data_IF_723792838508
#
_entry.id   IF_723792838508
#
_cell.length_a   1.000
_cell.length_b   1.000
_cell.length_c   1.000
_cell.angle_alpha   90.00
_cell.angle_beta   90.00
_cell.angle_gamma   90.00
#
_symmetry.space_group_name_H-M   'P 1'
#
loop_
_entity.id
_entity.type
_entity.pdbx_description
1 polymer ?
#
# COMPACT_ATOMS: atom_id res chain seq x y z
N UNK A 1 37.09 22.13 -14.47
CA UNK A 1 35.79 22.64 -12.98
C UNK A 1 34.46 22.60 -13.48
N UNK A 2 34.24 24.09 -13.62
CA UNK A 2 33.05 24.78 -13.88
C UNK A 2 31.72 23.67 -15.14
N UNK A 3 32.45 23.25 -16.22
CA UNK A 3 31.74 22.89 -17.44
C UNK A 3 31.30 21.19 -16.66
N UNK A 4 32.20 20.68 -16.13
CA UNK A 4 31.86 19.22 -15.19
C UNK A 4 31.03 19.28 -14.03
N UNK A 5 30.77 20.24 -13.23
CA UNK A 5 29.64 20.49 -12.94
C UNK A 5 28.19 20.75 -12.88
N UNK A 6 28.73 21.52 -14.07
CA UNK A 6 27.12 21.83 -15.38
C UNK A 6 26.58 20.55 -15.40
N UNK A 7 27.61 19.79 -16.23
CA UNK A 7 27.10 18.62 -17.06
C UNK A 7 26.28 17.12 -15.79
N UNK A 8 27.09 17.41 -14.44
CA UNK A 8 26.86 16.91 -13.56
C UNK A 8 25.25 17.41 -13.05
N UNK A 9 25.21 18.78 -12.84
CA UNK A 9 23.45 19.08 -12.50
C UNK A 9 22.37 19.00 -13.41
N UNK A 10 22.81 18.44 -14.86
CA UNK A 10 22.05 18.58 -16.00
C UNK A 10 21.50 16.67 -15.63
N UNK A 11 22.58 16.00 -15.63
CA UNK A 11 22.18 14.43 -15.37
C UNK A 11 21.25 14.92 -14.18
N UNK A 12 21.45 15.22 -13.22
CA UNK A 12 20.88 15.15 -12.00
C UNK A 12 19.48 15.10 -12.13
N UNK A 13 19.13 16.39 -12.77
CA UNK A 13 17.49 17.33 -13.31
C UNK A 13 16.96 16.46 -14.01
N UNK A 14 17.44 15.71 -15.31
CA UNK A 14 16.99 14.72 -16.21
C UNK A 14 16.08 13.27 -15.23
N UNK A 15 17.03 12.82 -14.36
CA UNK A 15 16.79 11.64 -13.30
C UNK A 15 15.83 11.98 -12.41
N UNK A 16 15.68 12.98 -12.10
CA UNK A 16 14.51 13.67 -11.24
C UNK A 16 13.15 14.27 -12.09
N UNK A 17 13.53 15.01 -13.07
CA UNK A 17 11.74 14.91 -13.68
C UNK A 17 11.62 13.74 -14.03
N UNK A 18 11.97 12.79 -14.69
CA UNK A 18 12.12 11.42 -15.48
C UNK A 18 11.00 10.46 -14.37
N UNK A 19 11.66 10.39 -13.09
CA UNK A 19 10.97 10.45 -12.21
C UNK A 19 9.59 10.32 -11.25
N UNK A 20 9.56 12.05 -11.45
CA UNK A 20 7.91 12.15 -11.19
C UNK A 20 7.41 12.36 -12.47
N UNK A 21 7.72 12.33 -13.28
CA UNK A 21 7.13 11.83 -14.83
C UNK A 21 6.08 10.26 -14.50
N UNK A 22 6.96 9.24 -14.14
CA UNK A 22 6.77 8.35 -13.75
C UNK A 22 6.05 7.97 -12.74
N UNK A 23 5.86 8.37 -11.53
CA UNK A 23 5.04 8.26 -10.76
C UNK A 23 3.59 8.99 -10.70
N UNK A 24 3.59 10.13 -11.45
CA UNK A 24 2.34 10.53 -11.96
C UNK A 24 1.50 9.47 -12.54
N UNK A 25 2.08 9.27 -13.74
CA UNK A 25 1.51 8.26 -14.69
C UNK A 25 0.74 6.58 -13.65
N UNK A 26 1.84 6.28 -12.92
CA UNK A 26 1.13 5.09 -11.44
C UNK A 26 -0.27 5.93 -11.45
N UNK A 27 0.00 6.80 -10.57
CA UNK A 27 -1.05 7.80 -9.47
C UNK A 27 -1.98 7.79 -10.83
N UNK A 28 -2.49 7.79 -11.94
CA UNK A 28 -3.37 7.83 -13.04
C UNK A 28 -3.46 6.73 -12.87
N UNK A 29 -3.03 5.80 -13.62
CA UNK A 29 -3.41 3.98 -13.53
C UNK A 29 -3.91 3.78 -12.14
N UNK A 30 -3.35 3.97 -10.75
CA UNK A 30 -3.99 3.52 -9.42
C UNK A 30 -5.25 3.94 -9.36
N UNK A 31 -5.54 5.28 -9.80
CA UNK A 31 -6.81 5.86 -9.55
C UNK A 31 -7.93 5.50 -10.50
N UNK A 32 -7.77 4.55 -11.54
CA UNK A 32 -9.01 3.87 -12.49
C UNK A 32 -8.70 2.25 -12.16
N UNK A 33 -7.62 1.87 -11.50
CA UNK A 33 -7.46 0.30 -11.18
C UNK A 33 -8.36 -0.55 -10.40
N UNK A 34 -9.34 -1.16 -10.43
CA UNK A 34 -10.27 -1.76 -9.58
C UNK A 34 -9.12 -3.17 -9.12
N UNK A 35 -8.02 -3.45 -9.52
CA UNK A 35 -7.45 -4.82 -8.58
C UNK A 35 -6.58 -4.15 -7.93
N UNK A 36 -6.30 -3.52 -7.33
CA UNK A 36 -5.35 -2.43 -6.73
C UNK A 36 -6.45 -1.81 -6.09
N UNK A 37 -7.35 -1.67 -6.09
CA UNK A 37 -8.29 -0.92 -4.95
C UNK A 37 -9.33 -2.16 -4.29
N UNK A 38 -9.53 -3.59 -4.87
CA UNK A 38 -9.77 -4.23 -3.61
C UNK A 38 -9.25 -5.02 -3.09
N UNK A 39 -7.57 -4.62 -3.83
CA UNK A 39 -6.63 -5.35 -2.62
C UNK A 39 -6.76 -4.34 -1.26
N UNK A 40 -6.66 -3.20 -1.63
CA UNK A 40 -6.46 -2.02 -0.53
C UNK A 40 -7.82 -2.54 0.33
N UNK A 41 -8.65 -2.29 -0.36
CA UNK A 41 -9.77 -2.51 0.55
C UNK A 41 -10.05 -4.09 1.37
N UNK A 42 -9.55 -5.19 0.89
CA UNK A 42 -9.32 -6.01 1.61
C UNK A 42 -8.43 -6.51 2.99
N UNK A 43 -7.15 -5.66 2.51
CA UNK A 43 -6.26 -5.05 3.57
C UNK A 43 -6.81 -4.55 4.35
N UNK A 44 -7.77 -3.14 4.10
CA UNK A 44 -8.41 -2.42 4.96
C UNK A 44 -9.22 -3.76 6.11
N UNK A 45 -10.43 -4.38 5.47
CA UNK A 45 -10.93 -4.82 5.92
C UNK A 45 -10.61 -6.18 6.84
N UNK A 46 -9.25 -6.68 6.83
CA UNK A 46 -8.65 -7.44 7.66
C UNK A 46 -7.83 -6.86 8.96
N UNK A 47 -7.34 -5.67 8.57
CA UNK A 47 -6.77 -4.52 9.57
C UNK A 47 -8.18 -4.39 10.73
N UNK A 48 -8.90 -4.01 9.96
CA UNK A 48 -10.33 -4.01 10.99
C UNK A 48 -10.62 -5.20 11.55
N UNK A 49 -10.89 -5.79 11.22
CA UNK A 49 -11.06 -7.71 11.75
C UNK A 49 -9.88 -7.86 12.89
N UNK A 50 -8.50 -7.58 13.05
CA UNK A 50 -7.48 -7.55 14.06
C UNK A 50 -8.06 -6.92 15.15
N UNK A 51 -8.36 -5.74 14.86
CA UNK A 51 -9.08 -4.98 16.06
C UNK A 51 -10.43 -5.36 17.31
N UNK A 52 -10.79 -5.82 16.58
CA UNK A 52 -12.01 -6.18 17.26
C UNK A 52 -12.08 -7.49 17.74
N UNK A 53 -10.50 -7.93 16.98
CA UNK A 53 -10.36 -9.90 17.55
C UNK A 53 -9.28 -10.09 18.36
N UNK A 54 -8.77 -8.49 18.95
CA UNK A 54 -7.27 -8.54 20.06
C UNK A 54 -6.32 -8.67 19.27
N UNK A 55 -5.63 -9.02 17.98
CA UNK A 55 -4.94 -9.64 17.53
C UNK A 55 -3.86 -8.32 17.72
N UNK A 56 -3.41 -8.55 18.75
CA UNK A 56 -2.28 -6.78 19.46
C UNK A 56 -0.67 -7.64 18.83
N UNK A 57 -0.50 -9.00 18.44
CA UNK A 57 0.33 -8.94 17.83
C UNK A 57 0.64 -8.82 16.52
N UNK A 58 1.04 -7.34 15.80
CA UNK A 58 1.87 -7.19 14.68
C UNK A 58 2.21 -8.49 13.56
N UNK A 59 3.04 -8.90 14.43
CA UNK A 59 3.75 -10.26 13.36
C UNK A 59 3.02 -11.49 13.39
N UNK A 60 1.62 -11.64 13.86
CA UNK A 60 0.89 -12.79 13.57
C UNK A 60 -0.54 -12.25 13.51
N UNK A 61 -1.10 -11.12 12.78
CA UNK A 61 -2.20 -10.67 12.64
C UNK A 61 -2.70 -10.97 10.97
N UNK A 62 -4.18 -10.95 10.29
CA UNK A 62 -4.38 -11.17 9.16
C UNK A 62 -4.07 -10.36 8.47
N UNK A 63 -3.79 -8.69 8.83
CA UNK A 63 -3.32 -7.87 7.86
C UNK A 63 -1.52 -8.03 7.50
N UNK A 64 -1.06 -8.55 7.93
CA UNK A 64 0.27 -8.53 8.07
C UNK A 64 0.49 -9.62 6.87
N UNK A 65 -0.24 -11.05 7.76
CA UNK A 65 0.28 -12.11 7.32
C UNK A 65 -0.13 -12.05 5.73
N UNK A 66 -1.68 -11.10 5.44
CA UNK A 66 -2.17 -11.27 3.66
C UNK A 66 -1.23 -10.12 3.06
N UNK A 67 -0.51 -9.06 3.80
CA UNK A 67 0.83 -8.49 2.92
C UNK A 67 1.62 -8.93 2.67
N UNK A 68 2.23 -9.82 3.73
CA UNK A 68 3.37 -10.82 3.33
C UNK A 68 2.55 -11.55 2.01
N UNK A 69 1.58 -12.25 1.81
CA UNK A 69 1.12 -13.24 1.01
C UNK A 69 0.45 -12.41 -0.35
N UNK A 70 0.12 -10.95 -0.24
CA UNK A 70 0.52 -10.19 -1.82
C UNK A 70 1.94 -9.62 -2.12
N UNK A 71 2.26 -9.58 -1.17
CA UNK A 71 4.12 -9.80 -1.45
C UNK A 71 4.02 -10.91 -2.05
N UNK A 72 4.16 -12.08 -1.96
CA UNK A 72 5.04 -13.10 -2.79
C UNK A 72 4.31 -13.49 -3.74
N UNK A 73 3.30 -12.86 -3.63
CA UNK A 73 2.34 -13.06 -4.88
C UNK A 73 2.65 -11.80 -6.10
N UNK A 74 3.49 -11.14 -6.15
CA UNK A 74 4.18 -9.66 -6.47
C UNK A 74 2.77 -8.86 -7.10
N UNK A 75 2.08 -8.69 -6.06
CA UNK A 75 0.74 -7.97 -6.05
C UNK A 75 1.10 -6.32 -6.12
N UNK A 76 0.32 -5.35 -6.96
CA UNK A 76 0.68 -4.03 -7.10
C UNK A 76 1.08 -3.34 -5.68
N UNK A 77 -0.25 -3.29 -5.38
CA UNK A 77 -0.40 -3.06 -3.75
C UNK A 77 0.40 -2.92 -2.80
N UNK A 78 1.14 -4.05 -2.50
CA UNK A 78 2.74 -4.46 -1.97
C UNK A 78 3.86 -4.30 -2.24
N UNK A 79 3.87 -4.01 -3.85
CA UNK A 79 5.13 -3.55 -4.65
C UNK A 79 5.08 -2.40 -4.97
N UNK A 80 4.33 -1.29 -4.69
CA UNK A 80 4.20 -0.31 -4.62
C UNK A 80 4.49 0.61 -3.06
N UNK A 81 3.58 -0.14 -1.82
CA UNK A 81 3.22 0.78 -0.78
C UNK A 81 3.75 -0.01 0.17
N UNK A 82 4.23 0.53 1.07
CA UNK A 82 4.65 0.15 2.67
C UNK A 82 3.15 -0.44 3.37
N UNK A 83 3.86 -1.57 4.07
CA UNK A 83 3.18 -1.86 5.42
C UNK A 83 2.37 -0.88 6.25
N UNK A 84 3.52 -0.09 6.37
CA UNK A 84 3.28 1.05 7.01
C UNK A 84 2.44 2.25 6.83
N UNK A 85 2.23 2.13 5.69
CA UNK A 85 1.42 3.30 5.05
C UNK A 85 0.16 2.96 4.78
N UNK A 86 -0.05 1.66 4.54
CA UNK A 86 -1.46 0.77 4.51
C UNK A 86 -1.77 0.75 6.35
N UNK A 87 -1.24 0.19 7.19
CA UNK A 87 -1.68 0.29 8.42
C UNK A 87 -1.80 1.94 9.21
N UNK A 88 -1.13 2.80 8.74
CA UNK A 88 -1.36 3.98 9.66
C UNK A 88 -2.62 4.83 8.68
N UNK A 89 -2.78 4.54 7.04
CA UNK A 89 -4.22 4.61 7.02
C UNK A 89 -5.56 4.05 7.53
N UNK A 90 -5.30 2.63 7.69
CA UNK A 90 -5.92 2.07 8.03
C UNK A 90 -6.30 2.53 9.94
N UNK A 91 -5.40 3.16 10.53
CA UNK A 91 -5.57 3.04 11.76
C UNK A 91 -6.21 4.58 11.85
N UNK A 92 -5.74 5.25 10.65
CA UNK A 92 -6.28 6.60 11.00
C UNK A 92 -8.15 6.78 10.62
N UNK A 93 -8.19 5.81 9.20
CA UNK A 93 -8.95 5.85 9.04
C UNK A 93 -10.89 5.26 10.13
N UNK A 94 -10.13 4.30 10.41
CA UNK A 94 -10.93 3.82 12.08
C UNK A 94 -10.60 4.52 13.13
N UNK A 95 -10.57 5.71 13.35
CA UNK A 95 -10.43 6.38 14.51
C UNK A 95 -11.85 7.09 14.73
N UNK A 96 -12.40 7.14 13.31
CA UNK A 96 -13.71 7.77 12.70
C UNK A 96 -15.34 6.51 12.95
N UNK A 97 -14.53 5.58 13.26
CA UNK A 97 -15.94 4.30 13.31
C UNK A 97 -16.66 3.86 14.64
N UNK A 98 -17.38 4.28 15.36
CA UNK A 98 -18.26 4.10 16.19
C UNK A 98 -17.43 3.31 17.25
N UNK A 99 -17.62 4.11 18.22
CA UNK A 99 -16.81 2.80 19.42
C UNK A 99 -18.10 1.74 19.70
N UNK A 100 -17.91 0.61 18.97
CA UNK A 100 -18.60 -0.60 19.34
C UNK A 100 -18.32 -0.70 20.29
N UNK A 101 -18.95 -1.45 21.49
CA UNK A 101 -18.45 -1.79 22.46
C UNK A 101 -18.09 -3.57 22.38
N UNK A 102 -16.35 -3.59 22.43
CA UNK A 102 -16.16 -4.84 22.05
C UNK A 102 -16.93 -6.24 22.87
N UNK A 103 -16.71 -7.59 22.16
CA UNK A 103 -17.36 -8.55 23.11
C UNK A 103 -16.04 -8.74 23.74
N UNK A 104 -16.20 -9.72 24.83
CA UNK A 104 -14.82 -10.35 25.78
C UNK A 104 -15.07 -11.44 24.84
N UNK A 105 -13.43 -12.25 25.02
CA UNK A 105 -13.10 -13.28 24.25
C UNK A 105 -13.92 -14.23 23.94
N UNK A 106 -14.82 -14.54 25.42
CA UNK A 106 -15.53 -15.77 25.52
C UNK A 106 -17.18 -15.57 24.74
N UNK A 107 -17.18 -14.47 24.13
CA UNK A 107 -18.54 -14.20 23.33
C UNK A 107 -18.47 -13.44 21.70
N UNK A 108 -16.96 -13.71 21.01
CA UNK A 108 -16.52 -13.16 20.07
C UNK A 108 -17.88 -13.71 19.14
N UNK A 109 -18.82 -12.19 18.44
CA UNK A 109 -19.63 -12.59 17.57
C UNK A 109 -18.98 -12.29 16.08
N UNK A 110 -17.69 -13.40 15.23
CA UNK A 110 -17.40 -12.90 14.45
C UNK A 110 -18.01 -12.69 13.22
N UNK A 111 -19.48 -13.00 12.82
CA UNK A 111 -20.05 -13.05 11.99
C UNK A 111 -20.46 -10.80 11.47
N UNK A 112 -20.89 -10.87 12.98
CA UNK A 112 -20.92 -9.08 13.06
C UNK A 112 -19.69 -8.89 12.87
N UNK A 113 -18.76 -8.95 13.24
CA UNK A 113 -17.46 -8.54 13.13
C UNK A 113 -17.51 -8.36 11.33
N UNK A 114 -17.50 -9.05 11.07
CA UNK A 114 -16.83 -9.37 9.20
C UNK A 114 -17.88 -8.09 8.70
N UNK A 115 -19.51 -8.04 8.97
CA UNK A 115 -20.06 -7.45 8.51
C UNK A 115 -20.39 -6.01 8.90
N UNK A 116 -19.32 -5.69 9.72
CA UNK A 116 -19.25 -4.38 10.54
C UNK A 116 -17.86 -3.63 9.66
N UNK A 117 -16.96 -4.73 9.48
CA UNK A 117 -15.87 -4.48 8.37
C UNK A 117 -15.68 -4.34 7.37
N UNK A 118 -16.48 -5.27 6.79
CA UNK A 118 -17.43 -5.37 5.09
C UNK A 118 -17.78 -4.04 5.16
N UNK A 119 -18.66 -3.05 5.87
CA UNK A 119 -20.05 -2.40 5.37
C UNK A 119 -19.20 -0.96 5.80
N UNK A 120 -17.99 -1.14 6.74
CA UNK A 120 -17.21 0.41 6.50
C UNK A 120 -16.17 0.45 6.03
N UNK A 121 -15.19 -0.34 5.68
CA UNK A 121 -14.31 -0.15 4.43
C UNK A 121 -15.65 -1.04 2.89
N UNK A 122 -16.19 -0.49 2.90
CA UNK A 122 -17.06 -0.61 1.46
C UNK A 122 -16.65 0.49 0.47
N UNK A 123 -16.43 -0.02 -0.53
CA UNK A 123 -15.97 0.75 -2.03
C UNK A 123 -16.60 2.26 -1.88
N UNK A 124 -17.72 2.72 -1.55
CA UNK A 124 -18.40 4.08 -1.54
C UNK A 124 -17.50 4.80 -0.47
N UNK A 125 -17.60 4.38 0.99
CA UNK A 125 -16.48 5.01 2.12
C UNK A 125 -15.37 5.13 1.68
N UNK A 126 -14.59 4.08 1.02
CA UNK A 126 -13.40 3.98 0.87
C UNK A 126 -12.59 4.68 -0.64
N UNK A 127 -13.61 4.95 -1.53
CA UNK A 127 -13.15 5.56 -2.58
C UNK A 127 -12.08 6.76 -2.57
N UNK A 128 -12.77 7.92 -1.85
CA UNK A 128 -11.81 8.74 -0.84
C UNK A 128 -10.59 8.92 -0.18
N UNK A 129 -10.59 7.84 0.45
CA UNK A 129 -9.72 7.20 1.28
C UNK A 129 -8.44 6.53 0.09
N UNK A 130 -8.18 5.98 -0.36
CA UNK A 130 -7.74 5.64 -1.51
C UNK A 130 -7.07 6.56 -2.69
N UNK A 131 -8.02 7.33 -2.80
CA UNK A 131 -7.15 8.68 -3.68
C UNK A 131 -6.23 9.12 -2.61
N UNK A 132 -6.99 9.75 -1.25
CA UNK A 132 -5.63 10.57 -0.84
C UNK A 132 -4.21 9.51 -0.72
N UNK A 133 -4.69 8.14 -0.25
CA UNK A 133 -3.75 7.69 0.20
C UNK A 133 -2.64 7.28 -1.07
N UNK A 134 -3.21 7.16 -2.83
CA UNK A 134 -2.27 6.67 -3.68
C UNK A 134 -1.31 8.39 -4.20
N UNK A 135 -1.85 9.03 -3.68
CA UNK A 135 -1.17 10.86 -3.87
C UNK A 135 -0.56 10.95 -2.93
N UNK A 136 -0.40 10.49 -1.11
CA UNK A 136 0.72 10.91 -0.45
C UNK A 136 2.36 9.90 -0.83
N UNK A 137 2.88 10.33 -0.73
CA UNK A 137 4.50 9.89 -1.14
C UNK A 137 5.01 9.50 -0.16
N UNK A 138 4.48 9.62 0.88
CA UNK A 138 5.06 8.87 2.39
C UNK A 138 4.39 7.69 2.60
N UNK A 139 3.61 7.06 1.49
CA UNK A 139 2.55 5.45 1.55
C UNK A 139 3.98 4.64 0.73
N UNK A 140 4.64 5.25 -0.62
CA UNK A 140 5.15 4.75 -1.36
C UNK A 140 6.70 3.74 -0.53
N UNK A 141 7.22 3.12 -1.02
CA UNK A 141 8.70 2.49 -0.94
C UNK A 141 9.42 3.28 -1.25
N UNK A 142 10.47 3.71 -0.66
CA UNK A 142 12.14 4.55 -0.78
C UNK A 142 13.10 3.72 -1.11
N UNK A 143 13.72 4.00 -1.23
CA UNK A 143 15.54 3.31 -1.12
C UNK A 143 16.24 3.43 0.34
N UNK A 144 16.18 1.81 0.39
CA UNK A 144 17.39 2.16 2.10
C UNK A 144 16.42 1.54 2.46
N UNK A 145 14.65 0.95 2.81
CA UNK A 145 13.68 0.68 3.51
C UNK A 145 14.64 -0.96 4.06
N UNK A 146 14.40 -0.60 5.53
CA UNK A 146 14.97 -2.00 6.25
C UNK A 146 14.87 -3.34 5.55
N UNK A 147 13.06 -3.67 5.30
CA UNK A 147 13.18 -5.13 5.07
C UNK A 147 13.62 -5.62 4.00
N UNK A 148 13.90 -5.07 3.02
CA UNK A 148 14.27 -5.27 1.45
C UNK A 148 15.34 -4.63 0.97
N UNK A 149 15.76 -3.07 1.47
CA UNK A 149 17.16 -2.19 1.01
C UNK A 149 16.63 -2.54 -0.57
N UNK A 150 15.96 -2.04 -0.84
CA UNK A 150 15.03 -2.14 -2.51
C UNK A 150 15.89 -0.43 -3.10
N UNK A 151 16.80 -0.66 -3.70
CA UNK A 151 17.22 0.41 -4.96
C UNK A 151 16.43 1.14 -5.51
N UNK A 152 16.97 2.12 -5.99
CA UNK A 152 16.38 3.23 -6.87
C UNK A 152 15.47 2.99 -7.91
N UNK A 153 16.72 1.57 -8.55
CA UNK A 153 15.97 1.15 -9.86
C UNK A 153 15.25 -0.05 -9.28
N UNK A 154 15.25 -0.21 -8.29
CA UNK A 154 14.24 -1.66 -8.19
C UNK A 154 12.90 -0.82 -8.01
N UNK A 155 12.56 0.52 -7.41
CA UNK A 155 11.24 0.71 -6.95
C UNK A 155 10.78 1.22 -8.25
N UNK A 156 11.58 2.00 -9.29
CA UNK A 156 11.14 2.65 -10.57
C UNK A 156 11.30 1.55 -11.67
N UNK A 157 11.70 -0.06 -11.40
CA UNK A 157 10.84 -0.74 -12.35
C UNK A 157 9.97 -1.34 -12.04
N UNK A 158 9.23 -1.90 -10.45
CA UNK A 158 8.52 -2.11 -9.60
C UNK A 158 7.53 -1.14 -10.37
N UNK A 159 7.17 0.04 -10.63
CA UNK A 159 6.55 1.14 -10.99
C UNK A 159 6.57 0.98 -12.96
N UNK A 160 7.67 0.72 -13.50
CA UNK A 160 7.42 0.38 -14.96
C UNK A 160 6.25 -1.17 -15.11
N UNK A 161 6.66 -2.00 -14.86
CA UNK A 161 6.05 -3.32 -14.74
C UNK A 161 4.86 -3.01 -14.11
N UNK A 162 4.30 -2.41 -12.96
CA UNK A 162 3.00 -2.06 -12.87
C UNK A 162 2.32 -1.42 -13.97
N UNK A 163 2.77 -0.24 -14.70
CA UNK A 163 2.24 0.23 -15.50
C UNK A 163 2.20 -0.78 -17.06
N UNK A 164 3.22 -1.27 -17.20
CA UNK A 164 3.16 -2.09 -18.63
C UNK A 164 1.93 -3.83 -18.28
N UNK A 165 2.03 -4.30 -17.36
CA UNK A 165 1.37 -5.30 -17.01
C UNK A 165 -0.08 -5.41 -16.25
N UNK A 166 0.27 -4.17 -15.04
CA UNK A 166 -0.64 -4.53 -14.13
C UNK A 166 -0.14 -5.26 -12.96
N UNK A 167 0.78 -5.78 -13.15
CA UNK A 167 1.83 -6.38 -11.82
C UNK A 167 3.03 -6.52 -12.28
N UNK A 168 4.09 -7.13 -11.20
CA UNK A 168 5.65 -6.91 -11.45
C UNK A 168 6.02 -8.46 -12.54
N UNK A 169 7.16 -8.34 -12.94
CA UNK A 169 7.79 -9.04 -14.02
C UNK A 169 8.31 -10.06 -12.92
N UNK A 170 7.66 -11.62 -12.93
CA UNK A 170 8.30 -12.21 -11.99
C UNK A 170 9.56 -12.89 -12.73
N UNK A 171 9.51 -12.73 -13.74
CA UNK A 171 10.97 -13.43 -14.21
C UNK A 171 12.27 -12.39 -13.71
N UNK A 172 11.85 -11.40 -13.15
CA UNK A 172 13.27 -10.34 -12.74
C UNK A 172 13.43 -11.56 -11.94
N UNK A 173 13.06 -12.02 -10.69
CA UNK A 173 13.23 -12.93 -9.61
C UNK A 173 13.81 -14.24 -9.87
N UNK A 174 13.60 -14.14 -11.22
CA UNK A 174 14.38 -15.96 -11.65
C UNK A 174 15.84 -15.70 -11.86
#
# INVERSE_FOLDING_TARGET
>A
MKKIIFTILCLYSQSALSNHTLLNKVKEKLATDHITFDQFQYLGQLHCLDRYLMNDDKKNNNFHNSYLELDFTLSPITRLFTEDGLDNTFKNFEKSYPKTKRDTQQRLDFNNYINICQNEFSAEKLSNLYKKFINNLNNYHKPGEEYRNWEEEDIEQNMKDYLEYGKIDYRRFL
#
